data_IF_432394106939
#
_entry.id   IF_432394106939
#
_cell.length_a   1.000
_cell.length_b   1.000
_cell.length_c   1.000
_cell.angle_alpha   90.00
_cell.angle_beta   90.00
_cell.angle_gamma   90.00
#
_symmetry.space_group_name_H-M   'P 1'
#
loop_
_entity.id
_entity.type
_entity.pdbx_description
1 polymer ?
#
# COMPACT_ATOMS: atom_id res chain seq x y z
N UNK A 1 -23.80 15.38 14.57
CA UNK A 1 -22.56 15.27 14.35
C UNK A 1 -21.48 14.81 15.04
N UNK A 2 -20.58 14.35 14.43
CA UNK A 2 -19.59 12.93 15.24
C UNK A 2 -18.37 13.31 14.25
N UNK A 3 -17.15 13.80 15.13
CA UNK A 3 -15.64 13.46 14.47
C UNK A 3 -14.61 13.05 15.47
N UNK A 4 -13.90 12.24 14.15
CA UNK A 4 -12.61 11.91 15.30
C UNK A 4 -11.63 11.34 14.75
N UNK A 5 -10.54 12.37 14.52
CA UNK A 5 -9.20 12.46 13.88
C UNK A 5 -8.01 12.09 15.00
N UNK A 6 -7.07 11.03 14.29
CA UNK A 6 -5.71 11.05 14.85
C UNK A 6 -5.16 10.92 14.26
N UNK A 7 -3.59 11.51 14.59
CA UNK A 7 -2.60 11.94 13.55
C UNK A 7 -1.43 11.01 14.75
N UNK A 8 -0.32 10.40 14.13
CA UNK A 8 0.99 9.73 14.56
C UNK A 8 1.74 10.11 13.68
N UNK A 9 2.99 10.79 14.24
CA UNK A 9 3.77 10.92 13.60
C UNK A 9 5.10 10.24 14.29
N UNK A 10 6.23 9.49 13.48
CA UNK A 10 7.32 8.32 13.98
C UNK A 10 8.39 8.07 13.39
N UNK A 11 9.26 7.66 13.83
CA UNK A 11 10.41 7.73 12.88
C UNK A 11 10.64 5.84 13.67
N UNK A 12 10.69 4.76 12.97
CA UNK A 12 11.53 3.82 13.67
C UNK A 12 12.42 2.94 12.64
N UNK A 13 14.05 3.45 13.71
CA UNK A 13 14.99 2.93 13.08
C UNK A 13 15.78 1.70 14.40
N UNK A 14 16.66 0.90 13.62
CA UNK A 14 17.45 0.25 14.82
C UNK A 14 18.87 -0.09 13.97
N UNK A 15 19.82 -0.29 14.32
CA UNK A 15 20.95 -1.02 14.11
C UNK A 15 21.46 -1.97 14.71
N UNK A 16 22.56 -2.58 14.11
CA UNK A 16 22.71 -4.13 14.09
C UNK A 16 23.96 -4.13 15.27
N UNK A 17 24.66 -2.93 15.47
CA UNK A 17 25.83 -2.76 16.20
C UNK A 17 25.60 -1.35 17.22
N UNK A 18 26.33 -0.85 18.07
CA UNK A 18 26.27 0.14 18.76
C UNK A 18 27.07 1.18 18.24
N UNK A 19 27.86 1.05 17.06
CA UNK A 19 28.97 1.45 15.98
C UNK A 19 28.00 1.82 14.79
N UNK A 20 27.17 0.87 14.29
CA UNK A 20 26.72 1.04 13.12
C UNK A 20 25.72 2.09 13.26
N UNK A 21 25.27 2.40 11.28
CA UNK A 21 24.40 3.21 11.06
C UNK A 21 23.16 2.92 11.37
N UNK A 22 21.93 3.80 11.64
CA UNK A 22 20.67 3.56 11.79
C UNK A 22 20.23 3.25 10.81
N UNK A 23 19.30 2.07 10.53
CA UNK A 23 18.55 1.97 9.11
C UNK A 23 17.54 2.30 9.27
N UNK A 24 16.60 2.53 8.52
CA UNK A 24 14.85 2.96 8.76
C UNK A 24 14.56 1.03 8.92
N UNK A 25 13.30 0.91 9.54
CA UNK A 25 12.72 -0.38 10.10
C UNK A 25 11.77 -0.44 8.80
N UNK A 26 10.91 -1.81 8.13
CA UNK A 26 9.53 -1.60 7.39
C UNK A 26 8.66 -1.12 7.80
N UNK A 27 8.63 -1.04 8.81
CA UNK A 27 7.76 -0.33 9.59
C UNK A 27 7.54 1.17 9.46
N UNK A 28 8.75 1.73 9.18
CA UNK A 28 9.14 3.24 8.87
C UNK A 28 7.98 4.04 8.27
N UNK A 29 6.73 4.21 8.39
CA UNK A 29 6.12 4.82 7.10
C UNK A 29 6.12 6.35 7.68
N UNK A 30 6.86 6.73 9.03
CA UNK A 30 6.62 8.74 9.05
C UNK A 30 5.21 8.77 9.53
N UNK A 31 3.97 8.80 9.28
CA UNK A 31 3.00 8.67 9.57
C UNK A 31 1.89 7.99 9.26
N UNK A 32 1.00 8.38 9.83
CA UNK A 32 -0.50 7.36 9.79
C UNK A 32 -1.46 8.52 10.28
N UNK A 33 -2.53 8.83 9.84
CA UNK A 33 -3.39 9.61 10.02
C UNK A 33 -4.79 9.13 9.52
N UNK A 34 -6.05 8.58 10.34
CA UNK A 34 -7.07 8.50 10.18
C UNK A 34 -8.11 10.00 10.68
N UNK A 35 -9.02 10.42 9.72
CA UNK A 35 -10.12 11.56 9.90
C UNK A 35 -11.56 10.52 9.82
N UNK A 36 -12.86 9.98 10.82
CA UNK A 36 -13.50 9.96 10.20
C UNK A 36 -14.98 10.51 11.16
N UNK A 37 -15.79 11.12 9.96
CA UNK A 37 -16.96 11.89 10.55
C UNK A 37 -18.25 11.06 10.39
N UNK A 38 -19.36 11.34 11.19
CA UNK A 38 -20.90 11.05 10.86
C UNK A 38 -21.88 12.04 10.78
N UNK A 39 -22.11 12.23 9.97
CA UNK A 39 -23.61 13.29 10.48
C UNK A 39 -24.97 12.86 9.87
N UNK A 40 -25.87 12.73 11.22
CA UNK A 40 -26.99 12.20 11.18
C UNK A 40 -28.30 13.29 10.73
N UNK A 41 -28.68 13.32 9.68
CA UNK A 41 -29.89 14.10 9.37
C UNK A 41 -31.42 13.52 10.20
N UNK A 42 -32.45 13.71 9.73
CA UNK A 42 -33.91 14.07 10.31
C UNK A 42 -34.17 13.13 9.31
N UNK A 43 -34.88 12.02 10.09
CA UNK A 43 -35.83 11.18 9.16
C UNK A 43 -34.95 9.52 9.02
N UNK A 44 -34.34 10.17 9.97
CA UNK A 44 -33.29 8.50 9.94
C UNK A 44 -32.33 8.19 8.65
N UNK A 45 -31.81 9.46 8.23
CA UNK A 45 -30.47 9.70 6.93
C UNK A 45 -29.64 9.71 8.35
N UNK A 46 -28.18 8.71 7.89
CA UNK A 46 -27.04 9.46 8.26
C UNK A 46 -26.11 9.21 7.13
N UNK A 47 -24.99 9.69 7.23
CA UNK A 47 -23.65 10.08 5.83
C UNK A 47 -22.51 9.71 6.76
N UNK A 48 -21.71 9.06 6.48
CA UNK A 48 -20.30 9.08 6.93
C UNK A 48 -19.55 9.05 6.42
N UNK A 49 -18.07 9.74 6.50
CA UNK A 49 -16.93 9.32 5.68
C UNK A 49 -16.05 9.14 6.92
N UNK A 50 -14.71 8.44 6.54
CA UNK A 50 -13.39 8.13 6.67
C UNK A 50 -12.24 8.49 5.56
N UNK A 51 -11.64 9.19 5.97
CA UNK A 51 -9.83 9.59 5.21
C UNK A 51 -9.18 8.65 6.27
N UNK A 52 -8.04 7.57 5.20
CA UNK A 52 -6.88 7.04 6.04
C UNK A 52 -6.11 7.23 5.41
N UNK A 53 -4.43 7.97 5.91
CA UNK A 53 -3.51 7.89 5.13
C UNK A 53 -2.46 7.83 5.68
N UNK A 54 -1.81 7.10 5.33
CA UNK A 54 -0.43 6.48 5.88
C UNK A 54 1.38 7.19 5.01
N UNK A 55 2.16 6.98 5.30
CA UNK A 55 3.08 7.22 4.96
C UNK A 55 3.73 6.18 4.14
N UNK A 56 5.12 6.58 2.68
CA UNK A 56 5.29 5.40 2.57
C UNK A 56 6.33 4.54 3.18
N UNK A 57 6.10 3.07 2.91
CA UNK A 57 7.04 2.48 3.46
C UNK A 57 8.61 2.15 2.94
N UNK A 58 9.43 2.04 3.44
CA UNK A 58 10.80 2.33 2.81
C UNK A 58 11.23 0.43 1.96
N UNK A 59 11.87 0.90 1.32
CA UNK A 59 12.04 -0.97 0.66
C UNK A 59 13.78 -0.51 0.47
N UNK A 60 14.23 -1.95 0.20
CA UNK A 60 15.57 -2.46 -0.57
C UNK A 60 15.46 -2.41 -2.36
N UNK A 61 16.10 -1.49 -2.61
CA UNK A 61 16.47 -1.35 -3.89
C UNK A 61 17.22 -2.63 -4.54
N UNK A 62 17.02 -3.14 -5.86
CA UNK A 62 17.39 -4.25 -6.29
C UNK A 62 18.81 -4.02 -6.82
N UNK A 63 20.21 -4.68 -6.85
CA UNK A 63 21.19 -4.32 -7.72
C UNK A 63 20.59 -4.92 -8.95
N UNK A 64 20.91 -4.20 -9.70
CA UNK A 64 20.57 -4.15 -11.24
C UNK A 64 21.59 -5.08 -12.02
N UNK A 65 22.52 -4.34 -11.76
CA UNK A 65 23.51 -5.25 -11.82
C UNK A 65 23.83 -6.48 -11.85
N UNK A 66 24.26 -7.21 -10.76
CA UNK A 66 24.19 -8.47 -10.66
C UNK A 66 23.18 -9.46 -11.09
N UNK A 67 21.77 -8.66 -10.67
CA UNK A 67 20.78 -9.12 -11.10
C UNK A 67 20.17 -9.50 -12.90
N UNK A 68 21.43 -8.83 -13.81
CA UNK A 68 21.40 -8.88 -14.99
C UNK A 68 21.95 -10.03 -15.77
N UNK A 69 22.74 -10.09 -15.08
CA UNK A 69 23.87 -11.05 -15.31
C UNK A 69 23.67 -12.56 -15.47
N UNK A 70 23.68 -13.25 -16.98
CA UNK A 70 22.70 -14.52 -17.19
C UNK A 70 23.31 -15.37 -16.38
N UNK A 71 24.37 -15.74 -16.02
CA UNK A 71 24.68 -16.86 -14.84
C UNK A 71 23.84 -16.68 -13.85
N UNK A 72 23.95 -15.76 -12.93
CA UNK A 72 23.14 -14.90 -11.83
C UNK A 72 21.78 -15.33 -11.90
N UNK A 73 21.44 -14.71 -12.77
CA UNK A 73 19.69 -14.84 -13.21
C UNK A 73 19.23 -16.67 -13.33
N UNK A 74 19.61 -16.80 -14.25
CA UNK A 74 19.19 -18.64 -14.15
C UNK A 74 20.15 -19.12 -13.15
N UNK A 75 20.85 -18.82 -11.79
CA UNK A 75 20.95 -19.59 -10.89
C UNK A 75 19.95 -19.43 -9.67
N UNK A 76 19.75 -18.50 -9.94
CA UNK A 76 18.71 -17.83 -8.60
C UNK A 76 17.13 -17.90 -9.40
N UNK A 77 16.71 -17.73 -10.05
CA UNK A 77 15.22 -17.33 -10.58
C UNK A 77 14.78 -16.08 -10.63
N UNK A 78 15.53 -14.99 -9.72
CA UNK A 78 14.72 -14.20 -9.05
C UNK A 78 16.00 -12.62 -8.94
N UNK A 79 15.92 -11.50 -8.93
CA UNK A 79 16.74 -10.52 -8.56
C UNK A 79 16.99 -10.30 -7.63
N UNK A 80 18.09 -10.14 -7.47
CA UNK A 80 19.17 -9.81 -6.15
C UNK A 80 18.82 -8.47 -5.73
N UNK A 81 18.72 -8.13 -4.21
CA UNK A 81 18.77 -7.00 -3.14
C UNK A 81 19.90 -6.37 -3.39
N UNK A 82 20.02 -4.85 -3.51
CA UNK A 82 21.35 -4.46 -3.45
C UNK A 82 21.11 -4.66 -1.17
N UNK A 83 21.91 -5.08 -0.93
CA UNK A 83 21.62 -4.43 0.80
C UNK A 83 22.79 -3.73 1.11
N UNK A 84 23.86 -3.53 0.29
CA UNK A 84 24.53 -2.17 0.93
C UNK A 84 23.41 -1.12 0.81
N UNK A 85 22.16 -0.70 0.48
CA UNK A 85 20.93 -0.07 0.14
C UNK A 85 19.50 -0.53 1.15
N UNK A 86 20.18 -1.20 1.78
CA UNK A 86 18.87 -2.14 2.68
C UNK A 86 17.94 -0.30 3.29
N UNK A 87 16.47 -0.96 2.85
CA UNK A 87 15.83 -0.19 3.37
C UNK A 87 15.89 1.71 2.75
N UNK A 88 16.64 1.98 2.10
CA UNK A 88 16.85 3.38 1.49
C UNK A 88 16.21 3.48 0.35
N UNK A 89 14.96 2.72 0.05
CA UNK A 89 13.78 3.21 -1.13
C UNK A 89 12.95 4.11 -0.14
N UNK A 90 11.97 4.43 -0.63
CA UNK A 90 10.85 4.71 0.46
C UNK A 90 9.77 4.74 -1.17
N UNK A 91 8.43 4.51 -0.91
CA UNK A 91 7.32 4.02 -1.39
C UNK A 91 6.34 5.77 -1.36
N UNK A 92 5.63 5.99 -2.15
CA UNK A 92 4.74 6.80 -2.14
C UNK A 92 3.80 6.66 -0.77
N UNK A 93 3.03 7.75 -0.25
CA UNK A 93 2.57 7.68 0.83
C UNK A 93 1.09 7.28 0.07
N UNK A 94 -0.01 7.07 0.82
CA UNK A 94 -1.09 6.36 -0.03
C UNK A 94 -2.15 6.86 1.53
N UNK A 95 -3.51 7.44 0.57
CA UNK A 95 -4.74 8.34 1.59
C UNK A 95 -5.73 7.41 0.36
N UNK A 96 -6.44 7.13 0.82
CA UNK A 96 -8.08 6.84 0.73
C UNK A 96 -9.23 7.08 1.47
N UNK A 97 -10.20 7.33 0.53
CA UNK A 97 -11.21 8.01 1.51
C UNK A 97 -12.81 6.95 1.22
N UNK A 98 -13.34 6.72 2.49
CA UNK A 98 -14.23 6.21 2.18
C UNK A 98 -16.12 6.39 2.55
N UNK A 99 -16.75 6.30 2.12
CA UNK A 99 -17.93 7.33 2.15
C UNK A 99 -19.54 5.95 2.74
N UNK A 100 -19.85 6.17 3.38
CA UNK A 100 -20.76 5.32 4.38
C UNK A 100 -22.60 6.38 4.06
N UNK A 101 -23.46 5.91 3.45
CA UNK A 101 -24.93 6.22 3.92
C UNK A 101 -25.28 5.40 4.36
N UNK A 102 -26.36 5.99 5.73
CA UNK A 102 -27.14 4.67 5.73
C UNK A 102 -29.00 5.71 6.10
N UNK A 103 -29.57 4.45 5.77
CA UNK A 103 -30.95 4.74 5.97
C UNK A 103 -32.00 3.70 6.70
N UNK A 104 -32.53 4.22 8.41
CA UNK A 104 -33.14 3.81 9.00
C UNK A 104 -35.06 4.50 8.49
N UNK A 105 -34.68 2.84 8.83
CA UNK A 105 -37.02 2.87 8.93
C UNK A 105 -37.33 2.30 10.18
N UNK A 106 -38.51 3.25 10.88
CA UNK A 106 -38.87 2.92 12.04
C UNK A 106 -40.12 2.07 11.86
N UNK A 107 -40.84 1.29 11.86
CA UNK A 107 -41.99 0.69 12.25
C UNK A 107 -41.99 0.03 13.74
N UNK A 108 -43.88 -0.05 13.90
CA UNK A 108 -44.55 -0.52 15.11
C UNK A 108 -43.52 -1.66 15.87
N UNK A 109 -43.18 -2.56 15.15
CA UNK A 109 -42.80 -3.63 16.13
C UNK A 109 -41.06 -4.07 15.32
N UNK A 110 -40.69 -3.27 14.91
CA UNK A 110 -39.20 -3.72 13.89
C UNK A 110 -39.02 -2.03 13.10
N UNK A 111 -37.21 -2.39 13.33
CA UNK A 111 -36.46 -1.32 12.63
C UNK A 111 -35.78 -1.93 11.41
N UNK A 112 -35.84 -1.33 10.75
CA UNK A 112 -34.94 -1.90 8.87
C UNK A 112 -34.36 -0.43 8.62
N UNK A 113 -32.52 -1.25 8.69
CA UNK A 113 -31.58 -0.39 8.54
C UNK A 113 -31.03 -0.98 7.14
N UNK A 114 -30.81 -0.11 6.14
CA UNK A 114 -30.56 -0.23 5.02
C UNK A 114 -28.86 0.71 4.76
N UNK A 115 -27.90 0.46 4.12
CA UNK A 115 -26.58 1.48 4.22
C UNK A 115 -26.03 0.88 2.85
N UNK A 116 -25.39 2.06 2.14
CA UNK A 116 -24.50 1.75 1.38
C UNK A 116 -22.75 2.29 1.57
N UNK A 117 -21.70 1.54 1.69
CA UNK A 117 -20.66 1.42 2.04
C UNK A 117 -19.86 1.46 0.84
N UNK A 118 -19.39 2.68 -0.15
CA UNK A 118 -18.02 3.18 -0.76
C UNK A 118 -16.61 3.18 -0.14
N UNK A 119 -15.76 2.01 -0.53
CA UNK A 119 -14.83 2.26 0.09
C UNK A 119 -13.63 2.76 -1.05
N UNK A 120 -12.63 3.36 -0.47
CA UNK A 120 -11.68 3.65 -1.79
C UNK A 120 -12.73 4.36 -2.80
N UNK A 121 -13.50 5.67 -2.85
CA UNK A 121 -14.26 6.30 -3.91
C UNK A 121 -13.06 7.64 -4.52
N UNK A 122 -11.74 7.19 -4.03
CA UNK A 122 -10.70 8.24 -4.77
C UNK A 122 -9.77 7.30 -5.88
N UNK A 123 -10.38 6.27 -5.79
CA UNK A 123 -9.31 5.35 -6.74
C UNK A 123 -8.30 5.12 -6.23
N UNK A 124 -7.55 5.21 -5.12
CA UNK A 124 -6.30 5.42 -4.50
C UNK A 124 -5.70 3.83 -4.64
N UNK A 125 -4.64 3.90 -5.59
CA UNK A 125 -3.60 2.95 -5.82
C UNK A 125 -2.41 2.51 -4.43
N UNK A 126 -2.41 1.48 -3.50
CA UNK A 126 -1.35 1.19 -2.58
C UNK A 126 -0.47 0.81 -3.26
N UNK A 127 0.62 1.63 -3.79
CA UNK A 127 2.11 0.94 -4.15
C UNK A 127 2.89 0.27 -3.42
N UNK A 128 3.51 -0.88 -3.90
CA UNK A 128 4.28 -2.30 -3.04
C UNK A 128 5.71 -1.82 -4.24
N UNK A 129 6.37 -2.17 -3.57
CA UNK A 129 8.20 -2.56 -4.49
C UNK A 129 7.90 -2.96 -5.78
N UNK A 130 8.35 -2.31 -7.02
CA UNK A 130 8.17 -3.09 -8.25
C UNK A 130 9.41 -3.84 -8.52
N UNK A 131 8.85 -4.93 -8.95
CA UNK A 131 9.67 -6.41 -8.87
C UNK A 131 10.02 -6.00 -10.50
N UNK A 132 11.56 -6.16 -10.76
CA UNK A 132 12.11 -6.60 -10.99
C UNK A 132 12.57 -7.90 -12.08
N UNK A 133 12.76 -8.14 -13.02
CA UNK A 133 12.44 -9.28 -14.25
C UNK A 133 13.04 -9.11 -14.98
N UNK A 134 13.69 -10.02 -15.62
CA UNK A 134 14.29 -10.34 -16.71
C UNK A 134 13.27 -10.65 -17.96
N UNK A 135 13.99 -9.91 -19.12
CA UNK A 135 12.92 -10.53 -20.33
C UNK A 135 13.30 -11.40 -21.32
N UNK A 136 14.58 -12.00 -20.94
CA UNK A 136 14.94 -13.28 -21.46
C UNK A 136 15.78 -12.76 -22.79
N UNK A 137 16.15 -11.67 -22.93
CA UNK A 137 16.62 -11.32 -24.28
C UNK A 137 18.18 -10.73 -23.39
N UNK A 138 18.92 -11.74 -24.13
CA UNK A 138 20.33 -10.88 -23.95
C UNK A 138 20.95 -9.72 -24.62
N UNK A 139 21.41 -8.43 -23.78
CA UNK A 139 21.61 -7.09 -24.50
C UNK A 139 22.62 -7.77 -25.25
N UNK A 140 23.74 -7.78 -24.63
CA UNK A 140 25.11 -7.86 -25.10
C UNK A 140 25.66 -9.51 -25.66
N UNK A 141 25.19 -9.68 -26.85
CA UNK A 141 25.06 -11.76 -27.04
C UNK A 141 26.46 -11.77 -27.75
N UNK A 142 27.25 -10.48 -27.99
CA UNK A 142 28.87 -10.74 -28.24
C UNK A 142 29.55 -10.67 -27.01
N UNK A 143 29.51 -10.46 -26.07
CA UNK A 143 29.89 -10.67 -24.49
C UNK A 143 30.45 -11.85 -24.50
N UNK A 144 31.51 -11.97 -23.54
CA UNK A 144 31.78 -13.87 -22.99
C UNK A 144 30.54 -13.78 -21.90
N UNK A 145 30.62 -15.65 -22.18
CA UNK A 145 29.37 -15.84 -21.20
C UNK A 145 29.21 -14.76 -20.04
N UNK A 146 30.28 -15.32 -19.18
CA UNK A 146 30.44 -15.02 -17.29
C UNK A 146 29.85 -13.18 -17.39
N UNK A 147 30.37 -12.45 -18.58
CA UNK A 147 29.57 -10.86 -18.98
C UNK A 147 28.16 -10.59 -19.83
N UNK A 148 27.57 -11.73 -20.00
CA UNK A 148 26.31 -11.58 -20.63
C UNK A 148 25.55 -11.47 -19.63
N UNK A 149 24.32 -9.84 -20.31
CA UNK A 149 23.44 -9.37 -19.54
C UNK A 149 21.74 -9.85 -20.00
N UNK A 150 20.81 -10.11 -19.38
CA UNK A 150 19.55 -9.77 -19.74
C UNK A 150 19.07 -8.66 -19.76
N UNK A 151 18.23 -8.10 -20.83
CA UNK A 151 17.57 -6.56 -20.65
C UNK A 151 16.86 -7.00 -19.52
N UNK A 152 17.04 -5.93 -18.63
CA UNK A 152 15.87 -5.92 -17.53
C UNK A 152 14.40 -5.08 -17.38
N UNK A 153 13.33 -5.57 -16.83
CA UNK A 153 12.23 -4.68 -16.68
C UNK A 153 11.77 -4.47 -15.76
N UNK A 154 11.20 -3.43 -14.81
CA UNK A 154 10.55 -3.33 -13.68
C UNK A 154 9.07 -3.66 -13.95
N UNK A 155 8.37 -4.60 -13.49
CA UNK A 155 6.74 -4.63 -13.25
C UNK A 155 6.41 -3.90 -12.28
N UNK A 156 5.47 -2.60 -12.08
CA UNK A 156 4.95 -2.01 -11.64
C UNK A 156 3.69 -2.56 -10.38
N UNK A 157 3.77 -2.64 -9.39
CA UNK A 157 2.86 -3.41 -8.62
C UNK A 157 2.17 -2.15 -7.72
N UNK A 158 0.63 -2.07 -7.75
CA UNK A 158 -0.05 -1.40 -7.08
C UNK A 158 -1.53 -2.10 -7.38
N UNK A 159 -2.35 -2.15 -6.05
CA UNK A 159 -3.54 -2.57 -6.02
C UNK A 159 -4.30 -1.52 -5.11
N UNK A 160 -5.44 -1.76 -5.44
CA UNK A 160 -6.63 -0.46 -5.10
C UNK A 160 -8.05 -0.51 -5.96
N UNK A 161 -9.14 -0.73 -5.28
CA UNK A 161 -10.24 -0.70 -6.28
C UNK A 161 -11.31 0.04 -5.61
N UNK A 162 -12.46 0.12 -5.84
CA UNK A 162 -13.62 1.17 -5.28
C UNK A 162 -14.02 -0.31 -4.86
N UNK A 163 -14.66 -0.59 -3.41
CA UNK A 163 -15.66 -1.98 -3.45
C UNK A 163 -16.46 -1.15 -2.69
N UNK A 164 -18.10 -1.55 -3.10
CA UNK A 164 -19.02 -0.92 -2.95
C UNK A 164 -19.60 -2.39 -2.18
N UNK A 165 -20.26 -1.82 -0.89
CA UNK A 165 -20.38 -3.07 0.19
C UNK A 165 -22.76 -2.22 0.18
N UNK A 166 -23.57 -3.53 0.16
CA UNK A 166 -24.70 -3.12 0.58
C UNK A 166 -25.24 -3.66 1.86
N UNK A 167 -25.79 -3.57 2.69
CA UNK A 167 -26.33 -4.01 3.70
C UNK A 167 -27.60 -3.98 4.45
N UNK A 168 -28.06 -4.45 4.90
CA UNK A 168 -29.52 -4.74 5.74
C UNK A 168 -29.52 -4.98 7.22
N UNK A 169 -30.31 -4.57 8.00
CA UNK A 169 -29.75 -4.85 8.85
C UNK A 169 -31.41 -4.57 9.78
N UNK A 170 -32.10 -5.60 10.44
CA UNK A 170 -33.63 -6.04 11.02
C UNK A 170 -33.45 -6.24 12.23
N UNK A 171 -34.31 -5.00 13.34
CA UNK A 171 -33.96 -5.45 14.58
C UNK A 171 -35.78 -5.26 15.13
N UNK A 172 -36.09 -6.20 15.95
CA UNK A 172 -37.41 -6.68 16.67
C UNK A 172 -37.44 -6.50 17.91
#
# INVERSE_FOLDING_TARGET
FNLVGALTVFSSEYRSRHDAKYIPSAWDNRFVANISGTYDFSRGWSVGAKLSAIGGTPYTPYDVDKSSLVEAWNASGRPYYDYSKYNTGRLDAFAQLDVRVDKVFYFRKCMLGIYVDLQNVTFSKLRQPDVLMSTGVIENPSAPPSEQRYKMKYIRQASGTLVPTLGVTVEF
#
